data_IF_565821540091
#
_entry.id   IF_565821540091
#
_cell.length_a   1.000
_cell.length_b   1.000
_cell.length_c   1.000
_cell.angle_alpha   90.00
_cell.angle_beta   90.00
_cell.angle_gamma   90.00
#
_symmetry.space_group_name_H-M   'P 1'
#
loop_
_entity.id
_entity.type
_entity.pdbx_description
1 polymer ?
#
# COMPACT_ATOMS: atom_id res chain seq x y z
N UNK A 1 9.82 0.88 -27.35
CA UNK A 1 9.43 0.08 -26.38
C UNK A 1 9.45 0.98 -24.92
N UNK A 2 8.41 0.30 -24.22
CA UNK A 2 8.61 1.28 -23.01
C UNK A 2 9.02 0.57 -21.93
N UNK A 3 10.21 0.70 -21.15
CA UNK A 3 10.36 0.28 -20.11
C UNK A 3 10.19 0.86 -18.61
N UNK A 4 9.68 -0.28 -17.81
CA UNK A 4 9.00 0.35 -16.31
C UNK A 4 9.80 -0.66 -15.53
N UNK A 5 10.52 -0.22 -14.81
CA UNK A 5 10.53 -0.65 -13.41
C UNK A 5 9.69 -0.90 -12.07
N UNK A 6 9.86 -1.95 -11.56
CA UNK A 6 8.66 -1.96 -10.67
C UNK A 6 9.58 -2.47 -9.10
N UNK A 7 9.46 -2.13 -8.22
CA UNK A 7 10.24 -2.19 -6.93
C UNK A 7 9.00 -2.68 -6.10
N UNK A 8 9.86 -3.41 -5.10
CA UNK A 8 8.83 -4.18 -4.33
C UNK A 8 7.51 -4.87 -4.99
N UNK A 9 8.40 -5.86 -6.08
CA UNK A 9 7.44 -6.85 -6.95
C UNK A 9 6.66 -7.49 -7.05
N UNK A 10 7.43 -8.17 -5.60
CA UNK A 10 7.29 -9.56 -5.09
C UNK A 10 5.96 -9.71 -3.93
N UNK A 11 5.93 -7.84 -3.68
CA UNK A 11 4.93 -7.72 -2.56
C UNK A 11 3.48 -7.96 -2.77
N UNK A 12 2.65 -8.01 -2.09
CA UNK A 12 1.13 -8.19 -2.11
C UNK A 12 0.99 -7.06 -3.68
N UNK A 13 0.89 -5.70 -3.11
CA UNK A 13 0.53 -4.52 -4.35
C UNK A 13 1.52 -5.16 -5.55
N UNK A 14 2.62 -5.54 -5.57
CA UNK A 14 3.34 -5.44 -6.56
C UNK A 14 3.01 -6.55 -7.83
N UNK A 15 2.79 -7.85 -7.09
CA UNK A 15 2.47 -9.12 -7.79
C UNK A 15 0.99 -9.00 -8.84
N UNK A 16 -0.40 -7.91 -8.05
CA UNK A 16 -1.45 -7.53 -8.61
C UNK A 16 -0.54 -7.03 -9.69
N UNK A 17 0.10 -5.57 -9.43
CA UNK A 17 0.39 -5.10 -10.47
C UNK A 17 1.44 -5.26 -11.77
N UNK A 18 2.24 -6.20 -11.58
CA UNK A 18 2.85 -6.93 -12.36
C UNK A 18 2.35 -7.59 -13.44
N UNK A 19 0.77 -7.89 -12.62
CA UNK A 19 -0.05 -9.19 -13.22
C UNK A 19 -0.76 -8.40 -14.60
N UNK A 20 -1.20 -7.43 -13.78
CA UNK A 20 -1.91 -6.11 -14.92
C UNK A 20 -1.66 -5.91 -15.45
N UNK A 21 -0.35 -5.20 -15.36
CA UNK A 21 0.49 -4.83 -16.82
C UNK A 21 0.51 -5.76 -18.03
N UNK A 22 1.24 -6.74 -17.67
CA UNK A 22 1.17 -7.91 -18.75
C UNK A 22 0.54 -8.28 -18.97
N UNK A 23 -1.13 -8.11 -18.53
CA UNK A 23 -2.35 -8.29 -19.40
C UNK A 23 -2.69 -7.74 -20.17
N UNK A 24 -2.57 -5.86 -19.34
CA UNK A 24 -3.48 -4.71 -20.07
C UNK A 24 -2.26 -4.22 -20.94
N UNK A 25 -1.07 -4.16 -20.93
CA UNK A 25 -0.10 -3.34 -20.92
C UNK A 25 1.48 -4.16 -22.11
N UNK A 26 1.16 -5.18 -22.70
CA UNK A 26 1.83 -6.19 -23.54
C UNK A 26 3.38 -5.77 -24.12
N UNK A 27 2.70 -3.86 -24.18
CA UNK A 27 4.50 -3.40 -24.99
C UNK A 27 5.11 -2.85 -23.99
N UNK A 28 4.82 -3.23 -22.86
CA UNK A 28 5.81 -2.60 -21.89
C UNK A 28 6.67 -3.76 -21.56
N UNK A 29 8.71 -3.50 -21.53
CA UNK A 29 9.02 -4.06 -20.72
C UNK A 29 9.28 -3.63 -19.58
N UNK A 30 9.08 -5.10 -18.91
CA UNK A 30 8.63 -5.13 -17.33
C UNK A 30 9.65 -5.10 -16.56
N UNK A 31 10.22 -4.46 -15.78
CA UNK A 31 11.40 -5.03 -14.92
C UNK A 31 11.03 -5.35 -13.35
N UNK A 32 11.29 -5.99 -12.28
CA UNK A 32 11.28 -6.52 -11.42
C UNK A 32 12.35 -6.19 -10.24
N UNK A 33 12.05 -6.06 -9.17
CA UNK A 33 13.94 -5.32 -7.84
C UNK A 33 12.61 -5.75 -6.75
N UNK A 34 13.26 -7.02 -6.04
CA UNK A 34 12.80 -7.12 -4.54
C UNK A 34 13.63 -7.81 -4.15
N UNK A 35 14.26 -7.59 -2.77
CA UNK A 35 14.72 -8.24 -1.90
C UNK A 35 14.52 -9.87 -2.16
N UNK A 36 13.04 -10.32 -2.06
CA UNK A 36 13.04 -11.97 -2.25
C UNK A 36 12.74 -12.19 -3.66
N UNK A 37 13.42 -11.42 -4.90
CA UNK A 37 13.22 -11.81 -6.07
C UNK A 37 14.33 -13.25 -6.25
N UNK A 38 14.35 -14.01 -7.80
CA UNK A 38 15.36 -14.69 -7.86
C UNK A 38 16.56 -13.86 -8.01
N UNK A 39 17.87 -15.08 -8.93
CA UNK A 39 18.96 -14.64 -9.28
C UNK A 39 18.72 -13.16 -10.04
N UNK A 40 18.33 -13.10 -10.93
CA UNK A 40 17.98 -12.44 -11.43
C UNK A 40 17.16 -10.66 -11.25
N UNK A 41 16.62 -10.96 -10.53
CA UNK A 41 15.65 -9.41 -9.78
C UNK A 41 15.62 -9.23 -8.03
N UNK A 42 17.12 -9.95 -7.65
CA UNK A 42 17.01 -10.07 -6.40
C UNK A 42 18.01 -8.91 -5.97
N UNK A 43 17.25 -7.79 -5.31
CA UNK A 43 17.98 -6.63 -4.76
C UNK A 43 17.61 -6.24 -3.87
N UNK A 44 18.24 -6.36 -2.77
CA UNK A 44 17.45 -4.88 -1.63
C UNK A 44 17.48 -3.58 -1.92
N UNK A 45 17.05 -2.81 -1.80
CA UNK A 45 17.17 -1.32 -2.28
C UNK A 45 17.82 -0.57 -1.16
N UNK A 46 18.43 -0.73 0.05
CA UNK A 46 19.38 -0.67 0.59
C UNK A 46 20.81 -0.48 0.28
N UNK A 47 20.96 -1.00 -0.92
CA UNK A 47 22.32 -1.79 -1.42
C UNK A 47 22.32 -1.22 -2.51
N UNK A 48 23.85 -1.04 -3.45
CA UNK A 48 23.72 0.11 -4.29
C UNK A 48 23.47 -0.80 -5.93
N UNK A 49 22.39 -0.03 -5.89
CA UNK A 49 21.80 -0.93 -7.27
C UNK A 49 22.25 0.16 -8.73
N UNK A 50 22.12 -1.02 -9.51
CA UNK A 50 23.52 -0.45 -10.95
C UNK A 50 22.35 -0.72 -12.00
N UNK A 51 21.35 -0.26 -12.96
CA UNK A 51 21.52 -0.75 -13.75
C UNK A 51 21.67 0.57 -15.55
N UNK A 52 22.03 0.38 -16.78
CA UNK A 52 21.91 0.59 -17.84
C UNK A 52 20.96 0.62 -18.45
N UNK A 53 19.50 0.06 -17.82
CA UNK A 53 18.59 0.11 -18.78
C UNK A 53 18.19 2.01 -18.60
N UNK A 54 17.56 2.79 -19.32
CA UNK A 54 16.64 3.98 -19.40
C UNK A 54 15.23 3.16 -18.99
N UNK A 55 14.73 3.65 -18.23
CA UNK A 55 13.62 3.66 -17.20
C UNK A 55 12.80 4.70 -17.60
N UNK A 56 11.49 4.60 -18.07
CA UNK A 56 10.36 5.35 -19.20
C UNK A 56 9.96 6.10 -17.58
N UNK A 57 9.75 4.61 -16.61
CA UNK A 57 8.99 4.98 -15.36
C UNK A 57 9.56 3.77 -14.27
N UNK A 58 9.91 4.47 -13.21
CA UNK A 58 9.90 3.75 -11.87
C UNK A 58 8.83 3.78 -10.91
N UNK A 59 8.17 2.44 -10.82
CA UNK A 59 6.97 2.49 -9.62
C UNK A 59 7.55 1.89 -8.37
N UNK A 60 7.94 2.51 -7.69
CA UNK A 60 8.52 2.41 -6.15
C UNK A 60 7.71 1.98 -5.10
N UNK A 61 7.26 0.86 -4.79
CA UNK A 61 6.49 0.09 -4.15
C UNK A 61 7.60 -0.62 -2.91
N UNK A 62 8.98 -0.75 -2.92
CA UNK A 62 9.69 -1.49 -1.87
C UNK A 62 9.73 -0.71 -0.96
N UNK A 63 9.23 -1.05 0.63
CA UNK A 63 9.24 -0.29 1.38
C UNK A 63 8.94 -1.19 3.02
N UNK A 64 9.25 -0.67 4.09
CA UNK A 64 8.80 -1.42 5.33
C UNK A 64 7.51 -0.38 5.85
N UNK A 65 6.26 -1.40 6.03
CA UNK A 65 5.17 -0.92 5.81
C UNK A 65 4.03 -1.13 7.77
N UNK A 66 4.79 -1.63 8.44
CA UNK A 66 4.26 -2.22 9.64
C UNK A 66 4.47 -1.00 11.03
N UNK A 67 2.63 -0.33 11.16
CA UNK A 67 3.28 0.81 12.25
C UNK A 67 3.59 0.30 13.67
N UNK A 68 3.41 -0.81 14.10
CA UNK A 68 3.37 -1.10 15.01
C UNK A 68 5.05 -1.79 15.35
N UNK A 69 5.66 -2.29 14.22
CA UNK A 69 7.20 -2.56 14.16
C UNK A 69 8.09 -1.50 13.88
N UNK A 70 7.66 -0.36 13.52
CA UNK A 70 8.45 0.91 13.49
C UNK A 70 8.51 1.67 15.17
N UNK A 71 7.85 1.19 15.59
CA UNK A 71 7.66 2.04 16.96
C UNK A 71 8.91 1.19 17.92
N UNK A 72 9.50 0.02 17.37
CA UNK A 72 10.02 -0.76 18.69
C UNK A 72 11.57 -0.66 17.64
N UNK A 73 11.60 -0.35 16.20
CA UNK A 73 12.64 -0.62 15.17
C UNK A 73 12.84 0.67 14.55
N UNK A 74 12.65 1.71 14.96
CA UNK A 74 12.60 3.20 13.79
C UNK A 74 13.86 3.07 12.81
N UNK A 75 15.20 3.05 13.12
CA UNK A 75 15.88 3.14 12.65
C UNK A 75 15.87 1.97 10.67
N UNK A 76 15.40 0.92 11.05
CA UNK A 76 15.38 -0.15 10.04
C UNK A 76 14.39 0.74 9.46
N UNK A 77 13.04 1.44 9.39
CA UNK A 77 11.95 1.93 8.70
C UNK A 77 12.89 3.31 7.81
N UNK A 78 13.74 3.74 8.44
CA UNK A 78 14.36 5.17 7.86
C UNK A 78 15.85 4.47 6.85
N UNK A 79 16.10 3.20 7.44
CA UNK A 79 17.07 3.04 6.52
C UNK A 79 16.47 2.76 5.10
N UNK A 80 15.31 1.65 5.37
CA UNK A 80 14.96 1.08 4.34
C UNK A 80 13.71 2.43 3.28
N UNK A 81 13.07 2.95 4.28
CA UNK A 81 12.14 4.08 3.55
C UNK A 81 12.65 5.24 2.65
N UNK A 82 14.00 5.64 3.74
CA UNK A 82 14.35 6.98 3.44
C UNK A 82 15.60 6.49 2.30
N UNK A 83 16.71 6.07 2.60
CA UNK A 83 18.33 5.93 2.60
C UNK A 83 17.58 4.89 1.19
N UNK A 84 16.69 3.75 1.09
CA UNK A 84 16.33 2.59 0.03
C UNK A 84 15.27 3.79 -0.88
N UNK A 85 14.99 4.61 -0.57
CA UNK A 85 14.07 5.64 -1.87
C UNK A 85 15.54 6.02 -2.27
N UNK A 86 16.29 6.72 -1.64
CA UNK A 86 17.35 7.79 -2.29
C UNK A 86 17.99 7.05 -3.14
N UNK A 87 18.36 6.09 -2.34
CA UNK A 87 19.30 4.93 -3.69
C UNK A 87 18.47 4.56 -4.91
N UNK A 88 17.55 3.91 -4.68
CA UNK A 88 16.90 4.11 -6.46
C UNK A 88 16.82 5.71 -7.00
N UNK A 89 16.56 6.63 -6.56
CA UNK A 89 16.49 7.57 -7.34
C UNK A 89 18.22 8.52 -7.81
N UNK A 90 19.16 8.04 -6.98
CA UNK A 90 20.57 8.19 -7.61
C UNK A 90 21.08 7.26 -8.70
N UNK A 91 20.73 6.16 -8.53
CA UNK A 91 21.19 4.65 -9.36
C UNK A 91 20.32 4.35 -10.39
N UNK A 92 19.26 5.29 -10.53
CA UNK A 92 18.37 4.37 -11.47
C UNK A 92 18.43 5.38 -12.81
N UNK A 93 18.13 5.05 -13.80
CA UNK A 93 17.99 5.99 -14.90
C UNK A 93 16.49 5.92 -15.09
N UNK A 94 15.80 7.12 -15.12
CA UNK A 94 14.48 7.42 -15.29
C UNK A 94 14.18 8.74 -15.82
N UNK A 95 13.25 8.91 -15.72
CA UNK A 95 11.99 9.90 -16.65
C UNK A 95 10.72 10.40 -15.77
N UNK A 96 10.20 9.51 -14.82
CA UNK A 96 8.89 9.38 -14.63
C UNK A 96 9.12 8.89 -12.89
N UNK A 97 9.00 9.48 -11.77
CA UNK A 97 9.08 8.51 -10.82
C UNK A 97 7.10 8.00 -9.87
N UNK A 98 7.16 7.22 -9.80
CA UNK A 98 5.53 6.70 -9.26
C UNK A 98 5.67 6.07 -7.82
N UNK A 99 5.48 7.31 -6.71
CA UNK A 99 5.99 7.10 -5.00
C UNK A 99 5.11 6.19 -4.99
N UNK A 100 5.11 4.94 -3.82
CA UNK A 100 3.71 4.74 -3.25
C UNK A 100 4.31 5.08 -1.57
N UNK A 101 3.27 5.83 -1.08
CA UNK A 101 3.30 6.30 0.01
C UNK A 101 1.97 6.12 0.65
N UNK A 102 1.21 6.64 1.98
CA UNK A 102 0.41 6.30 2.69
C UNK A 102 -0.17 7.50 3.58
N UNK A 103 -1.54 7.13 3.69
CA UNK A 103 -2.43 8.40 4.13
C UNK A 103 -1.71 8.77 5.91
N UNK A 104 -1.09 7.99 6.27
CA UNK A 104 -0.55 8.64 7.27
C UNK A 104 0.43 9.44 7.24
N UNK A 105 1.46 9.48 6.40
CA UNK A 105 2.06 10.54 5.85
C UNK A 105 1.63 12.04 6.19
N UNK A 106 0.21 12.36 6.14
CA UNK A 106 -0.11 13.78 6.03
C UNK A 106 0.01 14.42 7.32
N UNK A 107 -0.14 13.42 8.62
CA UNK A 107 -0.54 13.60 9.79
C UNK A 107 0.55 12.28 11.09
N UNK A 108 2.09 12.29 10.40
CA UNK A 108 2.55 11.28 11.00
C UNK A 108 2.84 11.03 12.06
N UNK A 109 2.71 9.95 12.68
CA UNK A 109 2.24 9.63 14.28
C UNK A 109 3.23 8.56 15.00
N UNK A 110 4.28 7.90 14.12
CA UNK A 110 4.85 6.73 14.23
C UNK A 110 5.87 6.57 13.27
N UNK A 111 7.00 6.28 13.46
CA UNK A 111 8.35 6.05 12.96
C UNK A 111 7.73 5.63 10.54
N UNK A 112 7.39 5.12 10.58
CA UNK A 112 6.44 4.43 9.75
C UNK A 112 6.30 5.91 9.03
N UNK A 113 4.92 6.59 9.12
CA UNK A 113 4.06 7.63 8.72
C UNK A 113 5.94 9.07 8.62
N UNK A 114 6.08 9.25 9.38
CA UNK A 114 7.98 10.25 9.32
C UNK A 114 8.70 10.23 8.39
N UNK A 115 8.86 8.36 7.99
CA UNK A 115 9.70 7.86 7.41
C UNK A 115 9.01 8.16 5.56
N UNK A 116 8.36 8.06 5.68
CA UNK A 116 7.19 7.95 4.11
C UNK A 116 7.02 9.42 4.40
N UNK A 117 6.89 10.26 5.19
CA UNK A 117 6.38 11.82 4.75
C UNK A 117 8.02 11.98 4.29
N UNK A 118 9.00 12.02 4.56
CA UNK A 118 10.29 12.44 4.28
C UNK A 118 10.49 12.19 3.12
N UNK A 119 10.30 11.10 2.38
CA UNK A 119 10.75 9.99 1.22
C UNK A 119 9.65 10.91 0.39
N UNK A 120 8.37 11.39 0.75
CA UNK A 120 7.93 12.08 -0.25
C UNK A 120 8.63 13.72 -0.14
N UNK A 121 8.83 14.18 0.45
CA UNK A 121 9.31 15.40 0.44
C UNK A 121 10.75 15.29 -0.61
N UNK A 122 11.88 13.99 -0.44
CA UNK A 122 12.77 13.76 -1.32
C UNK A 122 12.52 13.72 -2.93
N UNK A 123 11.27 12.81 -2.93
CA UNK A 123 10.72 12.43 -4.22
C UNK A 123 10.46 13.82 -5.19
N UNK A 124 10.14 15.18 -3.93
CA UNK A 124 8.88 16.11 -4.96
C UNK A 124 10.44 16.86 -5.36
N UNK A 125 11.69 16.85 -4.45
CA UNK A 125 12.65 17.97 -4.73
C UNK A 125 13.67 17.12 -5.91
N UNK A 126 13.57 16.10 -6.00
CA UNK A 126 14.65 15.53 -6.64
C UNK A 126 14.08 14.99 -8.25
N UNK A 127 12.78 15.08 -8.62
CA UNK A 127 11.92 14.43 -9.65
C UNK A 127 11.22 15.28 -10.66
N UNK A 128 11.78 15.34 -11.43
CA UNK A 128 11.14 16.85 -12.40
C UNK A 128 9.41 15.98 -12.47
N UNK A 129 9.32 15.36 -13.24
CA UNK A 129 7.88 14.31 -13.60
C UNK A 129 7.62 12.91 -12.36
N UNK A 130 6.76 13.45 -11.60
CA UNK A 130 6.53 12.34 -10.63
C UNK A 130 5.37 12.16 -9.90
N UNK A 131 4.93 11.05 -9.84
CA UNK A 131 3.68 11.20 -8.94
C UNK A 131 3.68 10.38 -7.35
N UNK A 132 3.42 11.35 -6.35
CA UNK A 132 2.97 10.22 -5.02
C UNK A 132 1.66 10.09 -4.35
N UNK A 133 1.64 8.78 -4.23
CA UNK A 133 0.24 8.44 -3.75
C UNK A 133 0.13 7.73 -2.44
N UNK A 134 -0.94 8.62 -2.20
CA UNK A 134 -0.96 8.12 -0.34
C UNK A 134 -2.04 6.95 -0.36
N UNK A 135 -1.31 6.08 -0.01
CA UNK A 135 -2.67 4.75 -0.08
C UNK A 135 -3.36 4.42 1.22
N UNK A 136 -4.73 4.48 1.14
CA UNK A 136 -4.97 4.01 2.83
C UNK A 136 -5.31 2.53 2.56
N UNK A 137 -6.38 1.65 3.77
CA UNK A 137 -6.22 0.71 3.80
C UNK A 137 -6.58 -0.34 2.35
N UNK A 138 -5.24 -1.32 2.16
CA UNK A 138 -5.83 -1.48 0.92
C UNK A 138 -6.02 -2.91 0.90
N UNK A 139 -6.96 -3.46 0.02
CA UNK A 139 -7.84 -4.86 0.41
C UNK A 139 -8.36 -5.54 -0.81
N UNK A 140 -8.93 -6.64 -0.60
CA UNK A 140 -9.34 -7.76 -2.15
C UNK A 140 -7.77 -8.47 -2.22
N UNK A 141 -8.33 -9.35 -3.45
CA UNK A 141 -7.21 -10.36 -3.77
C UNK A 141 -7.82 -10.59 -5.48
N UNK A 142 -6.91 -10.97 -6.27
CA UNK A 142 -6.87 -11.20 -7.77
C UNK A 142 -5.66 -12.49 -7.54
N UNK A 143 -6.07 -13.25 -6.53
CA UNK A 143 -4.66 -14.57 -6.50
C UNK A 143 -3.91 -14.48 -5.76
N UNK A 144 -3.09 -13.21 -5.22
CA UNK A 144 -2.53 -12.94 -4.15
C UNK A 144 -2.97 -12.31 -3.03
N UNK A 145 -3.01 -13.14 -1.61
CA UNK A 145 -3.51 -12.97 -0.64
C UNK A 145 -2.61 -11.26 0.08
N UNK A 146 -3.17 -11.10 0.93
CA UNK A 146 -2.74 -9.85 1.65
C UNK A 146 -2.00 -10.37 2.37
N UNK A 147 -0.61 -10.00 2.74
CA UNK A 147 0.58 -10.48 3.46
C UNK A 147 1.07 -9.84 5.25
N UNK A 148 0.48 -8.86 4.93
CA UNK A 148 0.70 -7.77 6.14
C UNK A 148 -0.01 -8.11 7.55
N UNK A 149 0.70 -8.89 8.49
CA UNK A 149 -0.46 -9.55 9.54
C UNK A 149 -0.77 -8.43 10.42
N UNK A 150 -0.63 -7.57 10.29
CA UNK A 150 -1.00 -6.15 10.92
C UNK A 150 -2.52 -5.78 10.28
N UNK A 151 -2.52 -5.89 9.09
CA UNK A 151 -3.57 -5.61 8.67
C UNK A 151 -4.95 -6.06 8.73
N UNK A 152 -6.14 -5.67 8.48
CA UNK A 152 -7.42 -6.03 9.16
C UNK A 152 -8.13 -7.14 7.94
N UNK A 153 -7.72 -7.29 6.96
CA UNK A 153 -8.02 -8.07 5.69
C UNK A 153 -7.10 -9.43 6.15
N UNK A 154 -5.71 -9.42 6.07
CA UNK A 154 -5.21 -10.84 6.89
C UNK A 154 -5.99 -11.08 7.77
N UNK A 155 -6.08 -10.71 8.87
CA UNK A 155 -6.64 -10.98 10.59
C UNK A 155 -7.68 -11.49 10.47
N UNK A 156 -8.68 -11.12 9.30
CA UNK A 156 -10.09 -11.61 9.04
C UNK A 156 -10.13 -12.88 8.27
N UNK A 157 -8.76 -12.82 7.32
CA UNK A 157 -8.81 -14.06 6.55
C UNK A 157 -8.33 -15.25 7.46
N UNK A 158 -6.99 -15.01 8.82
CA UNK A 158 -7.28 -15.64 9.50
C UNK A 158 -8.51 -15.99 10.27
N UNK A 159 -9.01 -15.10 11.06
CA UNK A 159 -10.20 -15.66 11.91
C UNK A 159 -11.10 -16.65 11.26
N UNK A 160 -11.05 -17.01 9.76
CA UNK A 160 -11.63 -18.10 9.37
C UNK A 160 -11.25 -19.60 9.70
N UNK A 161 -10.20 -19.24 9.77
CA UNK A 161 -9.04 -20.28 9.80
C UNK A 161 -9.26 -20.72 11.65
N UNK A 162 -8.85 -19.34 12.62
CA UNK A 162 -8.65 -20.08 13.84
C UNK A 162 -9.82 -19.88 14.50
N UNK A 163 -11.08 -19.36 14.19
CA UNK A 163 -12.27 -19.10 14.91
C UNK A 163 -12.14 -17.87 15.70
N UNK A 164 -11.51 -17.39 15.88
CA UNK A 164 -11.14 -16.04 16.46
C UNK A 164 -10.32 -14.65 16.15
N UNK A 165 -10.95 -13.58 16.15
CA UNK A 165 -10.44 -12.73 15.82
C UNK A 165 -10.49 -11.23 16.87
N UNK A 166 -9.10 -10.86 16.60
CA UNK A 166 -8.87 -9.71 17.65
C UNK A 166 -9.28 -8.19 17.75
N UNK A 167 -10.02 -7.83 18.10
CA UNK A 167 -10.51 -5.99 17.76
C UNK A 167 -9.69 -5.41 19.05
N UNK A 168 -8.87 -4.64 18.24
CA UNK A 168 -7.93 -2.99 18.93
C UNK A 168 -9.33 -2.48 18.92
N UNK A 169 -9.24 -2.15 20.22
CA UNK A 169 -10.12 -0.53 20.88
C UNK A 169 -11.44 -0.50 20.39
N UNK A 170 -12.57 0.03 21.44
CA UNK A 170 -13.74 -0.31 21.40
C UNK A 170 -14.19 0.97 21.74
N UNK A 171 -13.49 1.88 22.02
CA UNK A 171 -13.78 3.44 22.93
C UNK A 171 -13.23 4.57 22.19
N UNK A 172 -12.95 4.60 21.23
CA UNK A 172 -12.86 5.49 20.37
C UNK A 172 -14.02 6.55 20.29
N UNK A 173 -13.75 8.05 20.31
CA UNK A 173 -15.05 8.73 19.60
C UNK A 173 -16.09 8.29 18.24
N UNK A 174 -16.36 7.76 18.02
CA UNK A 174 -16.91 6.96 16.92
C UNK A 174 -18.38 6.03 17.17
N UNK A 175 -19.01 5.89 16.00
CA UNK A 175 -20.52 5.36 16.42
C UNK A 175 -20.47 4.12 16.66
N UNK A 176 -19.63 3.31 16.96
CA UNK A 176 -19.57 2.01 17.62
C UNK A 176 -18.49 1.77 18.64
N UNK A 177 -17.58 2.74 18.56
CA UNK A 177 -16.38 2.70 19.49
C UNK A 177 -14.94 2.38 18.71
N UNK A 178 -15.29 1.57 17.68
CA UNK A 178 -13.68 1.20 16.83
C UNK A 178 -13.67 2.32 15.76
N UNK A 179 -12.20 1.92 15.43
CA UNK A 179 -11.80 2.76 14.46
C UNK A 179 -12.06 2.97 13.11
N UNK A 180 -12.92 4.24 12.51
CA UNK A 180 -12.89 4.47 11.36
C UNK A 180 -11.94 4.70 10.47
N UNK A 181 -11.60 4.09 9.12
CA UNK A 181 -10.84 3.58 8.06
C UNK A 181 -11.54 4.04 6.66
N UNK A 182 -10.62 4.20 6.05
CA UNK A 182 -11.17 3.68 4.18
C UNK A 182 -10.58 2.83 3.57
N UNK A 183 -11.01 1.93 3.10
CA UNK A 183 -10.41 0.67 2.32
C UNK A 183 -10.71 0.70 0.56
N UNK A 184 -10.14 0.31 0.14
CA UNK A 184 -9.40 0.62 -1.74
C UNK A 184 -9.17 -0.57 -2.19
N UNK A 185 -9.77 -1.22 -3.45
CA UNK A 185 -9.52 -2.75 -3.60
C UNK A 185 -8.25 -2.52 -4.50
N UNK A 186 -7.09 -3.54 -4.17
CA UNK A 186 -5.94 -3.50 -4.82
C UNK A 186 -5.56 -3.51 -6.57
N UNK A 187 -6.83 -3.86 -6.84
CA UNK A 187 -6.59 -3.55 -8.45
C UNK A 187 -7.08 -2.12 -9.21
N UNK A 188 -7.93 -1.22 -8.17
CA UNK A 188 -7.97 0.07 -8.32
C UNK A 188 -7.10 1.13 -8.51
N UNK A 189 -5.97 0.03 -6.98
CA UNK A 189 -4.74 0.89 -6.89
C UNK A 189 -3.93 0.45 -7.96
N UNK A 190 -3.52 -0.70 -8.50
CA UNK A 190 -2.86 -0.97 -9.97
C UNK A 190 -3.35 -0.36 -10.93
N UNK A 191 -4.27 0.05 -11.31
CA UNK A 191 -4.80 0.68 -12.06
C UNK A 191 -4.47 2.05 -12.20
N UNK A 192 -4.69 2.89 -11.04
CA UNK A 192 -4.13 4.42 -10.98
C UNK A 192 -2.88 4.39 -11.24
N UNK A 193 -2.04 3.39 -10.76
CA UNK A 193 -0.50 3.10 -10.80
C UNK A 193 0.04 3.24 -12.32
N UNK A 194 -0.63 2.34 -12.88
CA UNK A 194 -0.54 2.29 -14.98
C UNK A 194 -1.17 4.01 -15.35
N UNK A 195 -1.99 4.32 -15.04
CA UNK A 195 -2.22 5.60 -15.38
C UNK A 195 -1.19 6.61 -15.31
N UNK A 196 -0.43 6.49 -13.86
CA UNK A 196 0.27 7.32 -13.74
C UNK A 196 2.09 7.10 -14.61
N UNK A 197 1.96 5.92 -15.27
CA UNK A 197 3.13 5.59 -15.87
C UNK A 197 2.66 6.86 -17.49
N UNK A 198 1.58 7.16 -17.38
CA UNK A 198 1.38 7.70 -19.11
C UNK A 198 1.02 9.56 -18.30
N UNK A 199 0.72 9.70 -17.56
CA UNK A 199 -0.22 11.31 -16.76
C UNK A 199 0.62 11.02 -15.61
N UNK A 200 2.39 12.19 -15.90
CA UNK A 200 2.12 12.11 -14.24
C UNK A 200 1.78 13.27 -13.42
N UNK A 201 1.67 13.28 -12.05
CA UNK A 201 0.32 14.36 -11.67
C UNK A 201 1.50 15.46 -11.06
N UNK A 202 2.96 14.95 -10.90
CA UNK A 202 3.57 16.69 -10.26
C UNK A 202 3.30 16.76 -9.27
N UNK A 203 2.63 16.19 -8.14
CA UNK A 203 2.24 16.06 -7.28
C UNK A 203 1.55 14.95 -5.89
N UNK A 204 1.03 14.99 -5.02
CA UNK A 204 0.30 14.08 -4.34
C UNK A 204 -1.07 13.74 -4.80
N UNK A 205 -1.64 12.57 -4.70
CA UNK A 205 -2.75 12.54 -4.82
C UNK A 205 -2.97 11.06 -4.17
N UNK A 206 -4.26 11.41 -2.98
CA UNK A 206 -4.60 10.31 -1.80
C UNK A 206 -5.42 9.26 -3.18
N UNK A 207 -4.98 7.92 -2.81
CA UNK A 207 -5.99 6.80 -3.36
C UNK A 207 -7.00 6.39 -2.33
N UNK A 208 -8.23 6.64 -2.31
CA UNK A 208 -9.14 6.47 -1.86
C UNK A 208 -10.71 6.67 -2.16
N UNK A 209 -11.32 6.12 -1.76
CA UNK A 209 -13.06 5.93 -2.43
C UNK A 209 -13.90 7.62 -1.56
N UNK A 210 -13.41 7.75 -0.49
CA UNK A 210 -14.45 8.90 0.24
C UNK A 210 -15.33 8.29 1.39
N UNK A 211 -15.18 7.21 1.28
CA UNK A 211 -15.86 6.51 1.64
C UNK A 211 -15.68 5.23 3.11
N UNK A 212 -15.90 5.67 3.82
CA UNK A 212 -15.47 5.16 5.38
C UNK A 212 -16.13 4.13 5.90
N UNK A 213 -15.60 3.62 6.96
CA UNK A 213 -16.55 1.86 7.52
C UNK A 213 -15.88 2.21 8.69
N UNK A 214 -16.85 1.89 10.10
CA UNK A 214 -15.41 1.51 11.71
C UNK A 214 -15.33 -0.17 10.94
N UNK A 215 -14.65 -0.41 11.45
CA UNK A 215 -13.90 -1.95 12.00
C UNK A 215 -14.94 -2.73 12.43
N UNK A 216 -15.82 -2.41 13.19
CA UNK A 216 -17.01 -3.59 13.30
C UNK A 216 -18.00 -3.27 12.27
N UNK A 217 -18.45 -2.11 11.62
CA UNK A 217 -18.88 -2.50 10.29
C UNK A 217 -18.20 -3.90 9.20
N UNK A 218 -16.92 -3.17 8.90
CA UNK A 218 -16.21 -4.28 8.17
C UNK A 218 -16.02 -6.00 8.74
N UNK A 219 -16.07 -5.86 10.00
CA UNK A 219 -16.28 -7.22 10.51
C UNK A 219 -17.64 -7.80 10.14
N UNK A 220 -18.53 -7.32 10.40
CA UNK A 220 -19.87 -7.98 9.83
C UNK A 220 -20.21 -8.00 8.70
N UNK A 221 -19.55 -7.21 7.46
CA UNK A 221 -20.06 -7.28 6.39
C UNK A 221 -18.67 -9.01 5.98
N UNK A 222 -18.05 -8.63 6.33
CA UNK A 222 -16.94 -9.81 6.34
C UNK A 222 -18.02 -11.32 6.41
N UNK A 223 -18.28 -11.01 7.65
CA UNK A 223 -19.05 -12.44 7.96
C UNK A 223 -19.95 -13.09 7.46
N UNK A 224 -20.85 -11.92 7.55
CA UNK A 224 -22.20 -12.20 6.01
C UNK A 224 -21.72 -12.58 4.36
N UNK A 225 -20.91 -11.51 4.23
CA UNK A 225 -21.05 -12.28 2.61
C UNK A 225 -20.14 -13.39 2.00
N UNK A 226 -19.63 -14.13 3.32
CA UNK A 226 -18.40 -15.10 3.28
C UNK A 226 -19.62 -16.42 4.09
N UNK A 227 -20.68 -15.94 4.26
CA UNK A 227 -21.37 -16.81 5.67
C UNK A 227 -20.89 -17.59 6.40
N UNK A 228 -19.87 -16.71 6.73
CA UNK A 228 -19.06 -17.40 8.28
C UNK A 228 -19.32 -16.64 9.57
N UNK A 229 -18.90 -17.31 10.50
CA UNK A 229 -18.63 -16.86 12.00
C UNK A 229 -17.88 -17.31 12.76
N UNK A 230 -16.94 -16.02 13.37
CA UNK A 230 -15.96 -16.36 14.52
C UNK A 230 -16.12 -15.65 15.58
N UNK A 231 -15.41 -16.08 16.80
CA UNK A 231 -15.83 -15.21 17.88
C UNK A 231 -14.52 -13.68 17.92
N UNK A 232 -15.24 -13.20 18.36
CA UNK A 232 -14.33 -11.01 18.49
C UNK A 232 -14.02 -10.93 19.55
N UNK A 233 -13.11 -10.83 20.28
CA UNK A 233 -12.05 -10.61 21.48
C UNK A 233 -11.93 -9.52 20.87
N UNK A 234 -12.45 -8.39 22.21
CA UNK A 234 -12.42 -7.28 21.98
C UNK A 234 -10.99 -6.68 23.30
N UNK A 235 -9.77 -6.38 22.55
CA UNK A 235 -8.97 -5.75 23.36
C UNK A 235 -8.54 -4.13 23.27
N UNK A 236 -7.60 -3.64 24.33
CA UNK A 236 -7.41 -2.53 24.26
C UNK A 236 -6.52 -1.43 23.32
N UNK A 237 -6.66 -0.57 22.81
CA UNK A 237 -5.84 0.02 21.93
C UNK A 237 -4.90 -0.21 21.30
N UNK A 238 -4.44 -0.30 20.48
CA UNK A 238 -2.96 -0.52 20.01
C UNK A 238 -2.24 0.90 20.31
N UNK A 239 -0.94 1.02 20.29
CA UNK A 239 -0.28 2.07 20.28
C UNK A 239 -0.11 2.76 18.94
N UNK A 240 -0.43 3.72 18.88
CA UNK A 240 -0.06 4.59 17.46
C UNK A 240 -1.11 4.73 16.65
N UNK A 241 -2.25 3.51 16.67
CA UNK A 241 -3.70 2.90 15.92
C UNK A 241 -4.38 4.78 16.24
N UNK A 242 -5.11 5.64 15.14
CA UNK A 242 -5.64 6.59 15.14
C UNK A 242 -7.31 6.27 15.21
N UNK A 243 -8.13 7.29 15.68
CA UNK A 243 -9.46 7.25 15.77
C UNK A 243 -9.86 7.00 14.78
N UNK A 244 -9.62 8.27 13.30
CA UNK A 244 -9.95 8.05 12.08
C UNK A 244 -8.63 8.19 11.40
N UNK A 245 -8.88 7.57 9.85
CA UNK A 245 -7.88 7.76 9.22
C UNK A 245 -8.92 7.98 8.00
N UNK A 246 -9.06 9.03 7.24
CA UNK A 246 -10.30 9.58 6.06
C UNK A 246 -9.80 10.41 4.83
N UNK A 247 -9.83 10.60 3.64
CA UNK A 247 -10.06 11.72 2.90
C UNK A 247 -11.73 12.04 2.40
N UNK A 248 -11.21 13.85 2.72
CA UNK A 248 -12.25 14.44 2.11
C UNK A 248 -12.53 14.50 0.21
N UNK A 249 -11.92 13.81 -0.10
CA UNK A 249 -11.79 14.14 -1.45
C UNK A 249 -10.99 12.95 -2.64
N UNK A 250 -11.55 12.12 -2.91
CA UNK A 250 -10.61 11.05 -3.84
C UNK A 250 -9.91 12.03 -5.15
N UNK A 251 -8.37 11.03 -5.48
CA UNK A 251 -7.86 11.38 -6.28
C UNK A 251 -8.70 11.44 -7.71
N UNK A 252 -8.26 11.81 -8.64
CA UNK A 252 -8.42 11.74 -10.48
C UNK A 252 -7.99 10.57 -10.92
N UNK A 253 -7.17 10.02 -10.87
CA UNK A 253 -6.93 8.43 -10.64
C UNK A 253 -7.77 7.42 -10.39
N UNK A 254 -8.31 7.68 -9.11
CA UNK A 254 -9.19 6.80 -8.28
C UNK A 254 -10.58 7.01 -9.06
N UNK A 255 -10.68 5.14 -9.54
CA UNK A 255 -12.30 4.81 -10.41
C UNK A 255 -12.52 4.01 -9.53
N UNK A 256 -13.08 3.99 -8.70
CA UNK A 256 -14.55 2.80 -7.83
C UNK A 256 -14.99 1.88 -9.05
N UNK A 257 -14.40 0.80 -8.86
CA UNK A 257 -15.37 -0.58 -9.26
C UNK A 257 -15.70 -1.80 -8.81
N UNK A 258 -15.27 -1.79 -7.21
CA UNK A 258 -15.54 -2.67 -6.56
C UNK A 258 -16.37 -2.52 -5.29
N UNK A 259 -17.48 -2.90 -4.98
CA UNK A 259 -18.57 -2.62 -3.32
C UNK A 259 -17.40 -3.17 -2.66
N UNK A 260 -17.96 -2.84 -1.43
CA UNK A 260 -17.69 -3.14 0.16
C UNK A 260 -17.62 -4.71 -0.14
N UNK A 261 -18.87 -5.18 -0.21
CA UNK A 261 -19.08 -6.93 -0.14
C UNK A 261 -18.14 -7.53 -1.08
N UNK A 262 -18.18 -6.65 -2.26
CA UNK A 262 -16.62 -7.44 -3.50
C UNK A 262 -15.21 -7.83 -3.12
N UNK A 263 -15.12 -6.79 -2.00
CA UNK A 263 -13.25 -6.62 -1.63
C UNK A 263 -13.51 -7.49 -0.50
N UNK A 264 -14.58 -7.97 0.69
CA UNK A 264 -14.23 -8.87 1.41
C UNK A 264 -14.76 -9.93 1.03
N UNK A 265 -15.04 -10.39 -0.31
CA UNK A 265 -15.24 -11.76 -0.67
C UNK A 265 -14.18 -12.51 -0.19
N UNK A 266 -13.72 -13.94 -0.14
CA UNK A 266 -12.93 -15.13 0.16
C UNK A 266 -12.90 -15.62 -1.29
N UNK A 267 -12.07 -16.06 -1.86
CA UNK A 267 -12.01 -16.56 -3.13
C UNK A 267 -11.56 -17.82 -2.83
#
# INVERSE_FOLDING_TARGET
>A
MMNVLVTGHKGYIGQHLCKMIRQSRPEINLYGLDKCGTAEDRQDICQRFYSDVVYNTVIHLAAKVRVGESVNKPTLYYDTNINGTLNILENANYHNFVFASTGVASNPGSPYGYSKRVAEDIVAEKCYDYTIFRFYNVTGTDGFPATNPDGLFYNLAEATRTGEFNLYGTDYDTKDGTCVREYVHVNDICESLIRAIDEPANGIENLAYGDTRTTREIINTFKEVNNIDFKVNELPRRAGDLEACHLDKPSRYMVQRYSYEEMLKLY
#
